data_IF_041008495367
#
_entry.id   IF_041008495367
#
_cell.length_a   1.000
_cell.length_b   1.000
_cell.length_c   1.000
_cell.angle_alpha   90.00
_cell.angle_beta   90.00
_cell.angle_gamma   90.00
#
_symmetry.space_group_name_H-M   'P 1'
#
loop_
_entity.id
_entity.type
_entity.pdbx_description
1 polymer ?
#
# COMPACT_ATOMS: atom_id res chain seq x y z
N UNK A 1 -5.59 11.06 16.02
CA UNK A 1 -5.43 10.90 14.79
C UNK A 1 -5.10 9.75 14.73
N UNK A 2 -6.21 9.62 13.84
CA UNK A 2 -6.86 8.28 13.65
C UNK A 2 -6.35 7.03 12.68
N UNK A 3 -5.71 5.41 13.32
CA UNK A 3 -4.94 5.06 12.29
C UNK A 3 -5.59 3.82 11.82
N UNK A 4 -4.72 2.87 11.37
CA UNK A 4 -5.75 1.79 10.64
C UNK A 4 -4.57 1.06 10.01
N UNK A 5 -4.69 -0.36 10.20
CA UNK A 5 -3.47 -1.44 10.04
C UNK A 5 -4.29 -2.19 8.78
N UNK A 6 -3.26 -2.48 8.30
CA UNK A 6 -3.81 -3.83 7.19
C UNK A 6 -2.78 -4.73 7.43
N UNK A 7 -2.70 -5.86 7.42
CA UNK A 7 -1.80 -7.28 6.89
C UNK A 7 -1.73 -7.21 5.46
N UNK A 8 -0.18 -7.25 5.01
CA UNK A 8 0.02 -6.96 3.35
C UNK A 8 1.42 -8.57 3.48
N UNK A 9 0.65 -10.21 3.08
CA UNK A 9 1.81 -10.88 2.28
C UNK A 9 2.38 -10.52 1.14
N UNK A 10 3.56 -10.46 1.53
CA UNK A 10 4.75 -10.33 0.20
C UNK A 10 4.57 -11.30 -0.64
N UNK A 11 3.90 -11.77 -2.26
CA UNK A 11 3.78 -12.29 -2.86
C UNK A 11 4.96 -12.76 -3.74
N UNK A 12 5.25 -13.94 -4.19
CA UNK A 12 6.39 -14.33 -4.71
C UNK A 12 6.88 -13.16 -6.39
N UNK A 13 5.60 -12.70 -6.90
CA UNK A 13 5.73 -12.62 -8.06
C UNK A 13 6.22 -10.88 -7.92
N UNK A 14 6.09 -10.80 -6.62
CA UNK A 14 6.54 -8.66 -5.85
C UNK A 14 8.02 -8.69 -5.83
N UNK A 15 8.42 -9.99 -5.84
CA UNK A 15 10.24 -10.15 -5.65
C UNK A 15 11.38 -9.67 -6.80
N UNK A 16 11.98 -8.97 -6.27
CA UNK A 16 13.33 -8.90 -8.02
C UNK A 16 14.40 -10.87 -7.64
N UNK A 17 15.45 -9.95 -8.65
CA UNK A 17 16.19 -10.82 -8.69
C UNK A 17 16.85 -11.12 -7.51
N UNK A 18 17.35 -10.67 -6.80
CA UNK A 18 17.98 -10.51 -5.51
C UNK A 18 17.09 -11.16 -4.21
N UNK A 19 15.77 -11.66 -4.82
CA UNK A 19 15.03 -12.76 -3.88
C UNK A 19 14.34 -11.42 -2.34
N UNK A 20 14.28 -10.23 -3.27
CA UNK A 20 13.94 -9.49 -1.94
C UNK A 20 12.26 -8.29 -2.93
N UNK A 21 11.33 -8.39 -1.97
CA UNK A 21 10.11 -7.65 -2.09
C UNK A 21 10.68 -6.38 -3.17
N UNK A 22 10.49 -6.08 -4.45
CA UNK A 22 10.88 -4.89 -5.24
C UNK A 22 10.61 -3.32 -4.57
N UNK A 23 11.29 -2.78 -4.54
CA UNK A 23 11.23 -1.62 -4.04
C UNK A 23 10.01 -0.36 -4.63
N UNK A 24 9.86 -1.30 -6.25
CA UNK A 24 8.26 -0.38 -6.29
C UNK A 24 6.92 -0.54 -6.18
N UNK A 25 7.16 -1.86 -5.52
CA UNK A 25 6.09 -2.74 -4.85
C UNK A 25 5.25 -2.00 -3.29
N UNK A 26 6.51 -1.73 -2.79
CA UNK A 26 6.30 -0.81 -1.42
C UNK A 26 4.71 0.59 -1.35
N UNK A 27 4.99 0.95 -3.33
CA UNK A 27 4.45 2.11 -3.47
C UNK A 27 2.53 1.45 -3.25
N UNK A 28 2.24 0.25 -4.27
CA UNK A 28 1.31 -0.34 -3.97
C UNK A 28 0.36 -0.73 -2.60
N UNK A 29 1.70 -1.25 -1.57
CA UNK A 29 0.94 -1.30 -0.54
C UNK A 29 0.83 -0.09 0.40
N UNK A 30 1.41 1.04 -0.16
CA UNK A 30 1.14 2.37 -0.01
C UNK A 30 -0.11 2.81 -0.15
N UNK A 31 -0.64 2.35 -1.56
CA UNK A 31 -2.36 2.49 -1.85
C UNK A 31 -3.47 1.63 -0.77
N UNK A 32 -2.82 0.24 -0.76
CA UNK A 32 -3.51 0.04 -0.11
C UNK A 32 -3.88 0.20 1.46
N UNK A 33 -2.98 0.31 1.80
CA UNK A 33 -3.25 1.04 3.64
C UNK A 33 -3.74 2.45 2.89
N UNK A 34 -3.42 3.50 2.44
CA UNK A 34 -4.81 4.64 2.24
C UNK A 34 -6.16 4.12 1.44
N UNK A 35 -6.33 3.20 0.79
CA UNK A 35 -7.50 2.83 0.42
C UNK A 35 -8.45 2.31 1.46
N UNK A 36 -7.72 1.69 2.33
CA UNK A 36 -8.52 0.91 3.73
C UNK A 36 -8.90 1.60 4.38
N UNK A 37 -7.37 2.78 5.09
CA UNK A 37 -8.09 3.59 5.59
C UNK A 37 -8.93 4.49 5.46
N UNK A 38 -9.15 4.96 4.40
CA UNK A 38 -10.44 5.74 3.59
C UNK A 38 -11.74 4.81 4.11
N UNK A 39 -11.26 3.20 3.68
CA UNK A 39 -12.73 2.13 3.84
C UNK A 39 -13.06 2.62 5.35
N UNK A 40 -12.11 2.46 6.49
CA UNK A 40 -12.24 2.39 7.52
C UNK A 40 -12.86 3.50 8.36
N UNK A 41 -12.72 4.95 7.84
CA UNK A 41 -13.33 6.37 8.15
C UNK A 41 -14.78 6.23 7.26
N UNK A 42 -15.25 5.58 6.92
CA UNK A 42 -16.45 5.43 6.03
C UNK A 42 -16.76 5.61 4.68
N UNK A 43 -15.55 6.02 4.00
CA UNK A 43 -15.30 6.52 2.63
C UNK A 43 -15.01 5.54 1.80
N UNK A 44 -15.70 5.66 0.61
CA UNK A 44 -15.39 4.45 -0.29
C UNK A 44 -15.06 5.19 -1.99
N UNK A 45 -13.80 4.84 -2.16
CA UNK A 45 -13.27 5.44 -3.46
C UNK A 45 -13.58 5.74 -4.81
N UNK A 46 -14.15 4.19 -4.73
CA UNK A 46 -15.27 4.26 -5.99
C UNK A 46 -16.42 5.20 -6.76
N UNK A 47 -17.18 5.36 -5.12
CA UNK A 47 -18.50 6.08 -5.13
C UNK A 47 -17.68 7.72 -5.05
N UNK A 48 -16.77 8.17 -4.97
CA UNK A 48 -15.78 9.34 -5.28
C UNK A 48 -15.65 9.42 -6.69
N UNK A 49 -14.49 8.55 -7.10
CA UNK A 49 -14.33 8.55 -9.03
C UNK A 49 -16.25 8.53 -9.50
N UNK A 50 -17.31 7.75 -9.23
CA UNK A 50 -18.72 8.17 -9.85
C UNK A 50 -18.62 9.55 -9.94
N UNK A 51 -18.99 10.24 -8.70
CA UNK A 51 -19.12 11.90 -8.33
C UNK A 51 -17.76 12.45 -9.23
N UNK A 52 -17.23 11.99 -10.02
CA UNK A 52 -16.10 12.73 -10.82
C UNK A 52 -15.15 13.37 -9.80
N UNK A 53 -14.66 12.84 -8.76
CA UNK A 53 -13.88 13.32 -7.37
C UNK A 53 -12.58 11.81 -8.17
N UNK A 54 -11.42 12.25 -7.58
CA UNK A 54 -10.29 11.43 -8.06
C UNK A 54 -9.06 12.36 -7.37
N UNK A 55 -8.11 11.06 -6.62
CA UNK A 55 -7.64 11.15 -5.54
C UNK A 55 -5.80 10.90 -6.56
N UNK A 56 -5.10 12.05 -6.44
CA UNK A 56 -4.34 11.92 -7.50
C UNK A 56 -2.95 12.05 -6.37
N UNK A 57 -1.73 11.27 -6.44
CA UNK A 57 -0.32 11.25 -5.47
C UNK A 57 -0.03 12.44 -6.39
N UNK A 58 0.98 13.61 -5.52
CA UNK A 58 1.48 15.08 -5.99
C UNK A 58 2.94 14.17 -5.77
N UNK A 59 3.19 13.44 -4.34
CA UNK A 59 4.66 13.20 -4.33
C UNK A 59 4.47 12.10 -3.65
N UNK A 60 5.69 11.50 -3.01
CA UNK A 60 5.99 10.15 -2.60
C UNK A 60 7.36 10.39 -2.17
N UNK A 61 7.71 9.58 -0.58
CA UNK A 61 8.63 9.39 0.10
C UNK A 61 8.90 8.33 0.50
N UNK A 62 10.21 7.80 0.32
CA UNK A 62 10.22 6.39 1.19
C UNK A 62 11.74 5.97 1.67
N UNK A 63 11.58 5.46 3.11
CA UNK A 63 12.74 4.96 3.54
C UNK A 63 13.01 3.29 3.60
N UNK A 64 13.95 2.85 2.78
CA UNK A 64 14.06 1.07 3.19
C UNK A 64 14.84 1.07 4.06
N UNK A 65 14.36 0.43 5.29
CA UNK A 65 15.46 0.21 6.92
C UNK A 65 15.75 -0.79 6.72
N UNK A 66 14.92 -1.77 6.12
CA UNK A 66 15.34 -3.43 6.22
C UNK A 66 14.31 -4.36 4.90
N UNK A 67 14.95 -5.23 4.21
CA UNK A 67 14.15 -5.65 3.26
C UNK A 67 13.10 -6.52 3.89
N UNK A 68 12.17 -6.72 2.93
CA UNK A 68 10.91 -8.06 3.22
C UNK A 68 11.28 -9.39 1.80
N UNK A 69 11.01 -10.00 2.12
CA UNK A 69 11.36 -11.44 1.59
C UNK A 69 9.97 -12.20 1.17
N UNK A 70 9.71 -12.81 0.39
CA UNK A 70 8.47 -13.70 -0.19
C UNK A 70 8.28 -14.29 1.42
N UNK A 71 6.95 -14.21 1.31
CA UNK A 71 6.05 -14.96 2.49
C UNK A 71 6.18 -14.36 3.70
N UNK A 72 7.14 -12.97 3.74
CA UNK A 72 6.92 -12.11 5.08
C UNK A 72 5.20 -11.79 4.89
N UNK A 73 4.90 -11.53 6.36
CA UNK A 73 3.63 -11.11 6.61
C UNK A 73 3.77 -9.95 7.17
N UNK A 74 3.54 -8.54 6.20
CA UNK A 74 4.00 -7.24 6.96
C UNK A 74 3.03 -6.49 7.65
N UNK A 75 2.94 -5.67 8.26
CA UNK A 75 1.79 -4.80 8.97
C UNK A 75 2.07 -3.44 8.85
N UNK A 76 1.01 -2.91 8.06
CA UNK A 76 1.09 -1.58 7.32
C UNK A 76 -0.06 -0.57 8.08
#
# INVERSE_FOLDING_TARGET
>A
MNTHEIDIRVRYSETDAMGFLHHANYFVYFELGRTELLRAQGGNYRQMEEEGQFMVVVSLECKYRRPARYDDLLSL
#
